data_IF_041554379438
#
_entry.id   IF_041554379438
#
_cell.length_a   1.000
_cell.length_b   1.000
_cell.length_c   1.000
_cell.angle_alpha   90.00
_cell.angle_beta   90.00
_cell.angle_gamma   90.00
#
_symmetry.space_group_name_H-M   'P 1'
#
loop_
_entity.id
_entity.type
_entity.pdbx_description
1 polymer ?
#
# COMPACT_ATOMS: atom_id res chain seq x y z
N UNK A 1 -0.83 -17.75 -4.24
CA UNK A 1 -0.72 -17.42 -2.65
C UNK A 1 -1.89 -18.84 -2.39
N UNK A 2 -2.38 -18.93 -1.24
CA UNK A 2 -3.84 -19.99 -1.36
C UNK A 2 -3.86 -19.68 0.65
N UNK A 3 -5.07 -20.01 0.52
CA UNK A 3 -6.25 -19.79 1.67
C UNK A 3 -6.30 -21.30 2.55
N UNK A 4 -5.64 -21.07 4.24
CA UNK A 4 -6.09 -22.20 4.73
C UNK A 4 -7.40 -21.17 5.43
N UNK A 5 -8.25 -21.68 5.52
CA UNK A 5 -9.04 -21.11 6.48
C UNK A 5 -9.27 -19.51 6.03
N UNK A 6 -9.33 -18.81 6.81
CA UNK A 6 -9.33 -17.51 6.80
C UNK A 6 -8.02 -16.56 7.03
N UNK A 7 -6.90 -17.57 6.41
CA UNK A 7 -5.45 -17.25 7.03
C UNK A 7 -4.98 -17.23 5.35
N UNK A 8 -4.05 -16.33 4.72
CA UNK A 8 -3.78 -15.75 3.35
C UNK A 8 -2.28 -16.90 3.60
N UNK A 9 -1.92 -17.72 2.76
CA UNK A 9 -0.49 -17.91 2.47
C UNK A 9 0.24 -17.99 1.73
N UNK A 10 1.60 -16.88 1.54
CA UNK A 10 2.56 -17.03 0.45
C UNK A 10 2.88 -18.34 -0.23
N UNK A 11 2.85 -18.64 -1.54
CA UNK A 11 3.92 -20.07 -2.31
C UNK A 11 5.27 -19.87 -2.21
N UNK A 12 5.97 -20.60 -1.91
CA UNK A 12 7.36 -21.18 -1.84
C UNK A 12 8.20 -20.65 -3.35
N UNK A 13 7.41 -20.34 -4.08
CA UNK A 13 7.75 -20.47 -5.84
C UNK A 13 7.24 -18.97 -6.17
N UNK A 14 7.56 -18.66 -6.94
CA UNK A 14 6.98 -17.08 -7.68
C UNK A 14 7.48 -17.44 -9.47
N UNK A 15 7.02 -16.89 -10.06
CA UNK A 15 7.39 -16.80 -11.57
C UNK A 15 8.13 -15.81 -11.96
N UNK A 16 9.00 -15.68 -12.49
CA UNK A 16 9.97 -14.61 -12.57
C UNK A 16 9.96 -14.62 -14.15
N UNK A 17 9.28 -13.70 -14.87
CA UNK A 17 8.64 -13.48 -16.09
C UNK A 17 10.09 -12.93 -17.09
N UNK A 18 11.21 -11.57 -16.12
CA UNK A 18 12.21 -11.79 -16.94
C UNK A 18 13.23 -13.06 -17.78
N UNK A 19 13.25 -14.12 -17.42
CA UNK A 19 13.32 -15.00 -17.42
C UNK A 19 12.72 -15.92 -17.77
N UNK A 20 11.75 -15.68 -17.94
CA UNK A 20 10.18 -16.87 -18.49
C UNK A 20 10.56 -18.34 -17.34
N UNK A 21 10.96 -17.89 -16.06
CA UNK A 21 11.65 -19.67 -15.48
C UNK A 21 10.44 -19.48 -14.14
N UNK A 22 10.84 -20.12 -13.29
CA UNK A 22 10.18 -20.70 -11.89
C UNK A 22 11.42 -20.28 -11.32
N UNK A 23 11.14 -19.44 -10.15
CA UNK A 23 12.15 -19.71 -9.23
C UNK A 23 11.31 -19.44 -7.62
N UNK A 24 12.16 -19.42 -6.59
CA UNK A 24 12.43 -19.60 -4.97
C UNK A 24 11.67 -17.96 -5.24
N UNK A 25 10.66 -18.31 -3.92
CA UNK A 25 9.96 -16.97 -3.95
C UNK A 25 10.88 -15.85 -2.69
N UNK A 26 10.96 -14.68 -3.17
CA UNK A 26 12.02 -14.26 -2.05
C UNK A 26 11.76 -13.87 -0.78
N UNK A 27 13.22 -14.26 0.21
CA UNK A 27 12.28 -14.71 1.57
C UNK A 27 12.50 -16.34 2.01
N UNK A 28 12.11 -17.26 1.30
CA UNK A 28 11.81 -18.47 1.55
C UNK A 28 13.40 -18.96 1.36
N UNK A 29 13.77 -20.07 2.32
CA UNK A 29 14.83 -20.80 2.54
C UNK A 29 15.28 -21.74 1.48
N UNK A 30 16.92 -21.44 0.94
CA UNK A 30 17.28 -22.42 -0.49
C UNK A 30 17.40 -23.60 0.11
N UNK A 31 17.50 -24.19 1.74
CA UNK A 31 17.72 -25.55 2.33
C UNK A 31 16.60 -26.11 2.25
N UNK A 32 15.36 -25.50 2.09
CA UNK A 32 13.98 -26.78 2.50
C UNK A 32 12.94 -26.11 2.38
N UNK A 33 12.06 -26.41 1.67
CA UNK A 33 10.60 -26.11 1.58
C UNK A 33 9.63 -26.15 2.59
N UNK A 34 9.25 -25.06 2.70
CA UNK A 34 7.80 -24.53 3.63
C UNK A 34 6.74 -23.97 2.79
N UNK A 35 5.47 -24.07 3.59
CA UNK A 35 4.20 -23.83 3.16
C UNK A 35 3.34 -22.94 3.90
N UNK A 36 4.27 -22.90 5.34
CA UNK A 36 3.43 -22.11 6.54
C UNK A 36 3.59 -20.42 6.90
N UNK A 37 4.01 -19.85 5.27
CA UNK A 37 4.57 -17.97 5.46
C UNK A 37 3.13 -17.33 5.56
N UNK A 38 2.71 -17.33 6.30
CA UNK A 38 1.36 -16.29 6.43
C UNK A 38 1.45 -15.06 5.69
N UNK A 39 0.75 -14.49 5.06
CA UNK A 39 0.71 -13.08 4.49
C UNK A 39 0.04 -11.88 5.28
N UNK A 40 0.56 -11.37 6.15
CA UNK A 40 0.38 -10.32 7.18
C UNK A 40 -0.58 -9.04 6.31
N UNK A 41 -1.65 -8.53 7.38
CA UNK A 41 -2.22 -7.25 6.51
C UNK A 41 -1.09 -5.93 6.14
N UNK A 42 0.07 -5.83 6.49
CA UNK A 42 0.90 -5.20 5.89
C UNK A 42 1.06 -4.99 4.58
N UNK A 43 1.57 -6.77 4.11
CA UNK A 43 1.30 -7.01 2.68
C UNK A 43 0.39 -6.53 1.88
N UNK A 44 -0.96 -6.72 2.06
CA UNK A 44 -2.10 -6.22 1.31
C UNK A 44 -2.25 -4.75 1.79
N UNK A 45 -1.62 -4.11 2.85
CA UNK A 45 -1.87 -2.74 2.88
C UNK A 45 -1.30 -2.03 1.63
N UNK A 46 -0.42 -2.65 0.85
CA UNK A 46 0.50 -2.27 -0.40
C UNK A 46 -0.29 -2.93 -1.20
N UNK A 47 -0.84 -4.15 -1.50
CA UNK A 47 -1.14 -4.86 -2.74
C UNK A 47 -2.41 -4.80 -2.89
N UNK A 48 -4.00 -4.61 -1.89
CA UNK A 48 -5.09 -4.30 -1.66
C UNK A 48 -5.77 -3.20 -1.89
N UNK A 49 -6.88 -2.56 -1.74
CA UNK A 49 -7.24 -1.19 -1.86
C UNK A 49 -7.85 -1.14 0.01
N UNK A 50 -8.47 -2.84 0.37
CA UNK A 50 -8.98 -2.63 1.70
C UNK A 50 -8.87 -4.14 1.53
N UNK A 51 -8.58 -4.43 3.01
CA UNK A 51 -8.97 -5.82 3.38
C UNK A 51 -9.59 -6.12 5.41
N UNK A 52 -10.93 -6.20 5.21
CA UNK A 52 -10.95 -6.37 6.82
C UNK A 52 -9.57 -7.72 7.29
N UNK A 53 -9.64 -7.75 8.60
CA UNK A 53 -8.69 -7.99 9.38
C UNK A 53 -8.74 -8.22 11.05
N UNK A 54 -8.61 -9.12 11.56
CA UNK A 54 -8.28 -9.59 12.81
C UNK A 54 -7.40 -10.34 12.91
N UNK A 55 -6.81 -10.09 14.32
CA UNK A 55 -5.82 -10.67 14.68
C UNK A 55 -6.13 -12.23 15.95
N UNK A 56 -6.11 -13.28 15.82
CA UNK A 56 -5.82 -14.42 16.74
C UNK A 56 -5.78 -14.07 17.82
N UNK A 57 -5.49 -15.44 18.66
CA UNK A 57 -4.92 -16.21 20.14
C UNK A 57 -3.54 -15.45 19.98
N UNK A 58 -2.81 -16.14 18.70
CA UNK A 58 -0.91 -15.96 18.49
C UNK A 58 -0.63 -14.88 17.52
N UNK A 59 -2.22 -13.80 17.80
CA UNK A 59 -1.65 -12.49 16.64
C UNK A 59 -1.19 -12.83 15.23
N UNK A 60 -1.96 -13.84 14.26
CA UNK A 60 -1.75 -13.99 13.34
C UNK A 60 -3.53 -13.43 12.57
N UNK A 61 -3.25 -12.74 11.20
CA UNK A 61 -3.97 -12.14 10.97
C UNK A 61 -4.93 -13.25 10.08
N UNK A 62 -6.14 -12.73 10.42
CA UNK A 62 -7.25 -13.98 10.03
C UNK A 62 -8.44 -12.37 8.92
N UNK A 63 -8.19 -13.05 7.96
CA UNK A 63 -9.18 -11.92 7.03
C UNK A 63 -10.54 -12.47 7.12
N UNK A 64 -11.34 -11.21 6.57
CA UNK A 64 -12.84 -11.62 5.65
C UNK A 64 -13.18 -11.54 4.61
N UNK A 65 -12.87 -13.37 4.20
CA UNK A 65 -12.82 -13.27 2.81
C UNK A 65 -13.91 -12.64 1.79
N UNK A 66 -15.01 -12.10 2.31
CA UNK A 66 -15.93 -11.50 1.44
C UNK A 66 -15.81 -9.92 1.91
N UNK A 67 -14.70 -9.25 2.45
CA UNK A 67 -14.54 -7.84 2.77
C UNK A 67 -13.72 -7.70 2.45
N UNK A 68 -12.91 -7.91 0.89
CA UNK A 68 -11.40 -7.69 0.91
C UNK A 68 -11.77 -7.31 -1.04
N UNK A 69 -10.48 -6.31 -0.92
CA UNK A 69 -10.81 -5.27 -3.06
C UNK A 69 -9.27 -5.86 -2.94
N UNK A 70 -8.63 -6.23 -4.00
CA UNK A 70 -8.03 -7.00 -4.28
C UNK A 70 -6.59 -5.88 -4.93
N UNK A 71 -5.80 -5.69 -5.42
CA UNK A 71 -5.06 -5.00 -6.19
C UNK A 71 -4.96 -3.28 -5.54
N UNK A 72 -4.31 -2.58 -6.50
CA UNK A 72 -4.67 -1.32 -6.46
C UNK A 72 -5.90 -0.32 -7.13
N UNK A 73 -6.48 -0.22 -6.15
CA UNK A 73 -7.83 0.43 -7.45
C UNK A 73 -8.11 1.52 -6.63
N UNK A 74 -9.60 2.17 -7.41
CA UNK A 74 -9.74 3.68 -7.35
C UNK A 74 -9.92 4.37 -6.06
N UNK A 75 -10.47 3.68 -5.18
CA UNK A 75 -10.67 3.87 -3.75
C UNK A 75 -8.88 4.07 -2.40
N UNK A 76 -8.25 3.34 -3.02
CA UNK A 76 -6.78 3.70 -2.49
C UNK A 76 -6.54 4.92 -2.59
N UNK A 77 -6.52 5.93 -4.11
CA UNK A 77 -6.24 6.99 -4.01
C UNK A 77 -7.18 7.88 -4.12
N UNK A 78 -8.69 7.78 -3.77
CA UNK A 78 -9.34 8.83 -3.97
C UNK A 78 -10.51 8.43 -2.54
N UNK A 79 -10.08 7.72 -1.77
CA UNK A 79 -11.17 6.80 -0.11
C UNK A 79 -12.06 6.50 -0.86
N UNK A 80 -12.85 5.79 0.12
CA UNK A 80 -13.95 4.99 0.00
C UNK A 80 -15.23 6.28 -0.64
N UNK A 81 -15.72 5.37 -2.18
CA UNK A 81 -16.84 5.81 -2.49
C UNK A 81 -18.00 5.54 -2.85
N UNK A 82 -18.39 4.93 -1.44
CA UNK A 82 -19.70 4.49 -1.26
C UNK A 82 -20.82 5.58 -1.41
N UNK A 83 -20.64 6.75 -0.82
CA UNK A 83 -21.23 7.99 -0.33
C UNK A 83 -21.65 8.88 -1.72
N UNK A 84 -19.92 8.36 -2.93
CA UNK A 84 -19.96 9.27 -3.92
C UNK A 84 -20.94 8.76 -4.76
N UNK A 85 -20.91 6.89 -4.78
CA UNK A 85 -21.58 6.27 -5.88
C UNK A 85 -23.10 6.44 -5.48
N UNK A 86 -23.36 6.56 -4.32
CA UNK A 86 -25.07 6.72 -3.69
C UNK A 86 -25.56 8.32 -4.37
N UNK A 87 -24.63 9.26 -3.97
CA UNK A 87 -25.38 10.31 -4.44
C UNK A 87 -25.21 10.35 -6.38
N UNK A 88 -24.55 10.16 -6.73
CA UNK A 88 -24.48 10.27 -8.11
C UNK A 88 -25.51 8.84 -9.10
N UNK A 89 -25.98 8.10 -8.33
CA UNK A 89 -26.71 7.53 -8.46
C UNK A 89 -28.45 8.04 -8.43
N UNK A 90 -28.38 8.35 -7.18
CA UNK A 90 -29.52 9.76 -7.02
C UNK A 90 -30.13 10.77 -7.92
N UNK A 91 -28.51 11.68 -8.70
CA UNK A 91 -28.46 13.04 -9.29
C UNK A 91 -27.40 12.24 -10.84
N UNK A 92 -28.10 11.44 -11.39
CA UNK A 92 -27.40 11.48 -12.69
C UNK A 92 -27.21 12.94 -13.66
N UNK A 93 -27.49 13.92 -13.47
CA UNK A 93 -27.32 15.01 -14.12
C UNK A 93 -26.12 15.72 -13.54
N UNK A 94 -25.88 15.77 -12.13
CA UNK A 94 -24.63 16.21 -11.80
C UNK A 94 -23.22 15.76 -12.22
N UNK A 95 -22.87 16.62 -12.67
CA UNK A 95 -21.35 16.25 -13.41
C UNK A 95 -20.19 16.62 -12.00
N UNK A 96 -20.61 17.19 -11.36
CA UNK A 96 -19.33 17.13 -10.35
C UNK A 96 -18.95 16.47 -9.70
N UNK A 97 -17.81 15.84 -9.06
CA UNK A 97 -17.68 14.64 -7.99
C UNK A 97 -17.78 15.22 -6.86
N UNK A 98 -19.20 14.45 -6.06
CA UNK A 98 -19.17 14.83 -4.81
C UNK A 98 -19.04 13.05 -3.94
N UNK A 99 -18.68 13.57 -2.28
CA UNK A 99 -18.22 12.62 -1.88
C UNK A 99 -17.27 11.72 -2.01
N UNK A 100 -16.02 12.69 -2.27
CA UNK A 100 -14.77 11.45 -3.08
C UNK A 100 -13.80 12.47 -2.69
N UNK A 101 -12.94 12.09 -2.75
CA UNK A 101 -11.39 12.84 -2.62
C UNK A 101 -10.93 13.37 -3.77
N UNK A 102 -10.45 14.59 -4.06
CA UNK A 102 -10.02 15.08 -5.67
C UNK A 102 -8.74 15.38 -5.21
N UNK A 103 -7.32 14.67 -5.71
CA UNK A 103 -5.84 14.60 -5.42
C UNK A 103 -5.39 15.79 -5.51
N UNK A 104 -6.06 16.38 -6.34
CA UNK A 104 -5.51 18.02 -6.89
C UNK A 104 -5.63 18.85 -6.34
N UNK A 105 -6.88 18.87 -4.91
CA UNK A 105 -6.97 19.91 -3.91
C UNK A 105 -6.65 19.15 -2.81
N UNK A 106 -5.27 18.21 -2.79
CA UNK A 106 -4.48 17.51 -1.70
C UNK A 106 -3.31 18.86 -1.75
N UNK A 107 -3.18 18.77 -0.46
CA UNK A 107 -1.48 19.63 0.22
C UNK A 107 -0.32 18.67 -0.58
N UNK A 108 0.74 19.29 -1.10
CA UNK A 108 1.74 17.89 -1.63
C UNK A 108 2.52 17.17 -0.52
N UNK A 109 2.43 17.46 0.46
CA UNK A 109 2.82 16.52 1.76
C UNK A 109 1.54 14.99 1.46
N UNK A 110 0.58 15.26 1.83
CA UNK A 110 -0.82 14.17 1.45
C UNK A 110 -0.67 13.67 0.47
N UNK A 111 -0.70 14.37 -0.90
CA UNK A 111 -0.36 13.66 -2.01
C UNK A 111 0.64 12.53 -2.02
N UNK A 112 2.17 13.25 -1.73
CA UNK A 112 3.40 12.33 -1.33
C UNK A 112 3.15 11.06 -0.16
N UNK A 113 2.05 11.69 0.54
CA UNK A 113 1.72 10.22 2.07
C UNK A 113 1.16 9.43 1.46
N UNK A 114 0.28 9.84 0.31
CA UNK A 114 -0.81 8.63 -0.18
C UNK A 114 0.14 7.68 -1.46
N UNK A 115 1.21 7.91 -1.98
CA UNK A 115 2.12 7.01 -2.71
C UNK A 115 3.11 6.41 -1.56
N UNK A 116 3.09 7.31 -0.60
CA UNK A 116 4.60 6.66 0.86
C UNK A 116 4.02 5.46 1.22
N UNK A 117 2.81 5.51 1.41
CA UNK A 117 2.35 4.60 2.22
C UNK A 117 2.72 3.45 1.55
N UNK A 118 3.07 2.90 0.62
CA UNK A 118 3.24 1.78 -0.51
C UNK A 118 4.45 1.79 -0.57
N UNK A 119 5.24 3.17 -1.45
CA UNK A 119 6.75 3.78 -1.92
C UNK A 119 7.59 4.13 -0.69
N UNK A 120 7.57 3.90 0.33
CA UNK A 120 8.49 4.18 1.22
C UNK A 120 9.14 3.30 2.13
N UNK A 121 9.06 1.93 1.05
CA UNK A 121 9.92 0.59 2.16
C UNK A 121 8.75 0.36 3.13
N UNK A 122 8.92 -0.54 3.88
CA UNK A 122 8.51 -1.23 5.20
C UNK A 122 7.84 0.16 6.25
N UNK A 123 7.19 -0.10 6.62
CA UNK A 123 7.28 1.12 8.37
C UNK A 123 6.13 0.11 8.97
N UNK A 124 6.51 0.71 10.23
CA UNK A 124 6.41 0.32 11.19
C UNK A 124 4.91 0.83 11.67
N UNK A 125 3.78 0.23 11.92
CA UNK A 125 2.43 0.42 12.26
C UNK A 125 2.38 0.90 13.28
N UNK A 126 1.67 2.21 13.79
CA UNK A 126 1.32 2.89 14.83
C UNK A 126 -0.02 2.72 15.08
N UNK A 127 -1.02 2.50 14.31
CA UNK A 127 -2.20 2.00 13.88
C UNK A 127 -2.74 1.00 13.55
N UNK A 128 -4.14 0.84 13.35
CA UNK A 128 -4.64 -0.23 12.68
C UNK A 128 -4.30 -0.28 11.44
N UNK A 129 -4.20 -1.48 10.15
CA UNK A 129 -3.55 -1.79 8.67
C UNK A 129 -5.32 -1.43 8.36
N UNK A 130 -4.70 -0.53 7.08
CA UNK A 130 -6.14 0.25 6.24
C UNK A 130 -6.83 1.10 7.11
N UNK A 131 -6.46 1.33 8.56
CA UNK A 131 -6.85 2.67 8.90
C UNK A 131 -6.77 4.22 7.99
N UNK A 132 -5.90 4.33 7.62
CA UNK A 132 -5.14 5.49 6.42
C UNK A 132 -5.68 5.48 5.56
N UNK A 133 -6.45 6.81 5.01
CA UNK A 133 -7.15 7.48 3.90
C UNK A 133 -6.16 8.42 3.42
N UNK A 134 -6.17 8.28 1.98
CA UNK A 134 -5.59 9.48 1.62
C UNK A 134 -5.93 10.65 2.16
N UNK A 135 -5.12 12.46 1.96
CA UNK A 135 -5.05 13.05 3.02
C UNK A 135 -5.38 13.44 4.18
N UNK A 136 -4.93 12.02 4.88
CA UNK A 136 -4.34 12.01 5.74
C UNK A 136 -2.49 12.62 6.21
N UNK A 137 -2.14 12.88 7.40
CA UNK A 137 -0.40 12.29 7.63
C UNK A 137 -0.16 11.07 7.46
N UNK A 138 0.32 10.62 6.73
CA UNK A 138 1.16 9.21 6.80
C UNK A 138 2.08 8.83 8.29
N UNK A 139 2.63 9.52 8.66
CA UNK A 139 3.19 9.56 9.86
C UNK A 139 2.55 9.31 11.37
N UNK A 140 0.97 9.74 11.19
CA UNK A 140 0.26 9.46 12.51
C UNK A 140 -0.21 8.27 12.47
N UNK A 141 0.05 7.44 11.16
CA UNK A 141 -0.45 5.54 11.15
C UNK A 141 0.61 4.72 11.08
N UNK A 142 2.12 5.30 10.63
CA UNK A 142 2.93 4.30 10.56
C UNK A 142 4.50 4.88 11.07
N UNK A 143 5.55 4.77 10.85
CA UNK A 143 6.81 5.31 11.17
C UNK A 143 7.78 4.64 10.01
N UNK A 144 8.10 5.54 9.55
CA UNK A 144 9.60 4.96 8.62
C UNK A 144 10.29 4.37 9.44
N UNK A 145 11.03 2.82 8.39
CA UNK A 145 11.97 2.15 9.06
C UNK A 145 13.31 2.49 8.59
N UNK A 146 13.43 3.57 8.24
CA UNK A 146 14.93 4.02 7.88
C UNK A 146 14.92 5.38 7.93
N UNK A 147 16.19 5.80 7.82
CA UNK A 147 16.65 7.00 8.36
C UNK A 147 16.49 7.97 6.21
N UNK A 148 16.54 8.79 6.53
CA UNK A 148 16.67 10.10 6.01
C UNK A 148 17.85 10.41 4.90
N UNK A 149 19.04 10.10 6.20
CA UNK A 149 20.30 11.13 5.60
C UNK A 149 21.44 10.17 5.58
N UNK A 150 21.02 8.24 4.74
CA UNK A 150 21.36 7.36 4.30
C UNK A 150 20.60 7.11 3.12
N UNK A 151 21.18 7.49 1.94
CA UNK A 151 20.31 6.69 0.81
C UNK A 151 20.96 5.62 0.28
N UNK A 152 22.38 5.04 0.88
CA UNK A 152 23.23 3.78 1.11
C UNK A 152 22.20 2.57 1.82
N UNK A 153 21.38 2.68 2.90
CA UNK A 153 20.08 1.88 3.53
C UNK A 153 18.98 2.08 2.81
N UNK A 154 18.29 2.76 1.80
CA UNK A 154 17.00 3.14 1.14
C UNK A 154 16.97 1.60 0.24
N UNK A 155 16.13 0.85 0.56
CA UNK A 155 15.61 -0.40 -0.09
C UNK A 155 15.18 -0.06 -1.89
N UNK A 156 15.93 0.13 -2.97
CA UNK A 156 15.11 0.20 -4.09
C UNK A 156 13.97 -0.26 -4.36
N UNK A 157 13.57 -1.40 -4.13
CA UNK A 157 12.36 -2.03 -4.23
C UNK A 157 11.15 -1.48 -2.94
N UNK A 158 10.42 -0.30 -3.61
CA UNK A 158 9.38 0.16 -3.06
C UNK A 158 10.13 1.36 -2.14
N UNK A 159 11.40 1.93 -2.24
CA UNK A 159 11.35 3.20 -1.51
C UNK A 159 11.40 4.04 -2.38
N UNK A 160 10.94 4.41 -3.45
CA UNK A 160 10.97 5.58 -4.70
C UNK A 160 10.45 7.14 -4.00
N UNK A 161 9.87 6.86 -2.93
CA UNK A 161 9.56 8.11 -1.86
C UNK A 161 10.90 8.85 -1.25
N UNK A 162 11.47 7.67 -0.82
CA UNK A 162 12.80 8.27 0.08
C UNK A 162 14.10 8.55 -0.87
N UNK A 163 13.86 7.49 -1.96
CA UNK A 163 14.71 8.19 -3.43
C UNK A 163 14.22 9.45 -4.21
N UNK A 164 12.92 9.88 -3.92
CA UNK A 164 12.56 11.31 -4.53
C UNK A 164 12.96 12.16 -3.81
N UNK A 165 12.83 12.02 -2.39
CA UNK A 165 13.21 12.66 -1.15
C UNK A 165 14.25 13.37 -1.29
N UNK A 166 15.60 12.12 -1.41
CA UNK A 166 16.76 12.41 -1.25
C UNK A 166 17.03 13.31 -2.31
N UNK A 167 16.59 13.34 -3.80
CA UNK A 167 17.24 14.14 -5.11
C UNK A 167 17.25 15.47 -4.61
N UNK A 168 18.22 15.89 -5.70
CA UNK A 168 18.31 17.75 -5.48
C UNK A 168 17.08 18.35 -5.93
N UNK A 169 16.57 17.37 -7.33
CA UNK A 169 15.44 18.52 -7.53
C UNK A 169 14.25 18.23 -6.47
N UNK A 170 13.98 17.53 -6.20
CA UNK A 170 12.72 17.47 -5.41
C UNK A 170 13.31 18.92 -3.84
N UNK A 171 14.21 18.45 -3.28
CA UNK A 171 14.71 19.67 -2.45
C UNK A 171 14.93 21.12 -2.83
N UNK A 172 14.76 21.20 -4.19
CA UNK A 172 14.59 22.23 -4.86
C UNK A 172 13.30 23.30 -5.24
N UNK A 173 12.38 22.21 -5.12
CA UNK A 173 10.85 22.51 -5.31
C UNK A 173 10.12 22.62 -4.93
N UNK A 174 9.34 23.16 -4.51
CA UNK A 174 8.06 23.17 -3.42
C UNK A 174 6.91 22.80 -4.81
N UNK A 175 6.76 22.35 -5.67
CA UNK A 175 5.89 21.67 -6.26
C UNK A 175 6.09 20.48 -6.70
N UNK A 176 7.30 19.49 -6.97
CA UNK A 176 7.69 18.79 -7.72
C UNK A 176 7.18 17.41 -6.40
N UNK A 177 6.99 16.35 -7.01
CA UNK A 177 5.76 15.20 -6.00
C UNK A 177 5.72 13.83 -7.18
N UNK A 178 5.47 12.87 -6.89
CA UNK A 178 5.54 11.47 -7.46
C UNK A 178 4.70 11.49 -8.58
N UNK A 179 3.94 12.16 -8.92
CA UNK A 179 3.02 12.84 -9.96
C UNK A 179 3.46 13.08 -11.02
N UNK A 180 4.83 14.30 -10.61
CA UNK A 180 5.36 15.49 -11.69
C UNK A 180 6.28 14.09 -12.67
N UNK A 181 6.30 13.01 -12.22
CA UNK A 181 7.61 12.42 -13.07
C UNK A 181 7.16 10.52 -13.44
N UNK A 182 5.51 10.75 -13.66
CA UNK A 182 4.71 9.22 -14.10
C UNK A 182 3.64 9.90 -14.85
#
# INVERSE_FOLDING_TARGET
MYWNDNKLFQLPVSYYSPLSTWCNSPGYSTSFIKFDRIIPAECLECHGTYAKVEEDENNEPVYDKTQIIFGIDCERCHGPAADHVAFHKEHPEEKNPKNIIIIKQLTRQQRLDGCALCHSGFRQAIQQRFSFTIGDSLDAYSMAGYSSDSISTLDVHGNQYGLLMSSKCFKMSNQLDCSSLH
#
